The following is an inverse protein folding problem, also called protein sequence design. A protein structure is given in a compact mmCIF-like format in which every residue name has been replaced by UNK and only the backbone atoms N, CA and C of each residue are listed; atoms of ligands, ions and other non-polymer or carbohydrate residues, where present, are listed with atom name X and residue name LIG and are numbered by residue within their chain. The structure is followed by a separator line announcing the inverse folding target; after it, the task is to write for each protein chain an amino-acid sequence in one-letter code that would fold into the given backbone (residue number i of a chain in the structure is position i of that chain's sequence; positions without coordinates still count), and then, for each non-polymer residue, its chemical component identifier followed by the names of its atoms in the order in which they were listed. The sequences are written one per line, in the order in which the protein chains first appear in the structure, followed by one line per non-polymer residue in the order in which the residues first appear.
data_IF_732725301802
#
_entry.id   IF_732725301802
#
_cell.length_a   1.000
_cell.length_b   1.000
_cell.length_c   1.000
_cell.angle_alpha   90.00
_cell.angle_beta   90.00
_cell.angle_gamma   90.00
#
_symmetry.space_group_name_H-M   'P 1'
#
loop_
_entity.id
_entity.type
_entity.pdbx_description
1 polymer ?
#
# COMPACT_ATOMS: atom_id res chain seq x y z
N UNK A 1 -16.55 -4.05 -16.34
CA UNK A 1 -16.75 -3.58 -14.70
C UNK A 1 -17.19 -2.35 -14.82
N UNK A 2 -18.63 -1.43 -14.08
CA UNK A 2 -19.21 -0.02 -13.94
C UNK A 2 -17.96 0.41 -13.37
N UNK A 3 -17.32 1.46 -13.96
CA UNK A 3 -16.05 2.27 -13.49
C UNK A 3 -16.57 2.76 -11.53
N UNK A 4 -15.42 2.22 -10.97
CA UNK A 4 -15.61 2.59 -9.81
C UNK A 4 -15.30 4.27 -9.45
N UNK A 5 -16.12 5.61 -9.24
CA UNK A 5 -15.71 6.57 -8.91
C UNK A 5 -14.70 6.82 -8.05
N UNK A 6 -13.88 7.55 -7.98
CA UNK A 6 -12.57 8.00 -7.12
C UNK A 6 -12.85 9.65 -6.77
N UNK A 7 -11.65 9.34 -5.81
CA UNK A 7 -11.98 11.45 -4.80
C UNK A 7 -11.92 12.40 -6.81
N UNK A 8 -10.92 11.95 -7.41
CA UNK A 8 -11.38 13.10 -8.67
C UNK A 8 -12.26 13.35 -9.23
N UNK A 9 -12.92 12.10 -9.06
CA UNK A 9 -14.63 12.07 -10.02
C UNK A 9 -16.00 13.03 -9.19
N UNK A 10 -15.18 13.37 -8.08
CA UNK A 10 -16.16 14.39 -6.97
C UNK A 10 -15.29 15.41 -7.19
N UNK A 11 -14.95 16.42 -8.22
CA UNK A 11 -13.91 17.25 -8.13
C UNK A 11 -12.83 18.09 -7.10
N UNK A 12 -12.42 16.80 -6.48
CA UNK A 12 -11.00 17.31 -5.83
C UNK A 12 -10.10 16.78 -6.22
N UNK A 13 -9.13 17.33 -6.60
CA UNK A 13 -7.61 17.14 -7.22
C UNK A 13 -7.06 17.26 -6.12
N UNK A 14 -6.17 16.44 -6.07
CA UNK A 14 -4.82 16.44 -4.79
C UNK A 14 -3.52 16.86 -6.04
N UNK A 15 -2.72 17.91 -5.89
CA UNK A 15 -1.55 18.42 -6.01
C UNK A 15 -1.56 18.73 -7.72
N UNK A 16 -0.63 18.95 -7.82
CA UNK A 16 -0.70 19.80 -9.38
C UNK A 16 0.18 18.92 -10.48
N UNK A 17 0.48 17.94 -9.99
CA UNK A 17 1.47 16.50 -11.42
C UNK A 17 0.36 16.16 -11.68
N UNK A 18 1.01 15.74 -12.96
CA UNK A 18 -0.58 14.90 -13.98
C UNK A 18 -0.45 13.38 -13.26
N UNK A 19 -1.13 12.99 -13.24
CA UNK A 19 -1.60 11.14 -13.13
C UNK A 19 -1.25 10.15 -14.09
N UNK A 20 -0.76 9.23 -14.08
CA UNK A 20 -0.81 7.67 -14.48
C UNK A 20 -2.40 7.78 -15.35
N UNK A 21 -2.35 6.89 -16.23
CA UNK A 21 -3.58 6.66 -17.03
C UNK A 21 -4.78 5.95 -16.03
N UNK A 22 -4.22 4.83 -15.06
CA UNK A 22 -5.04 4.31 -14.55
C UNK A 22 -5.04 4.80 -12.69
N UNK A 23 -4.11 5.98 -13.10
CA UNK A 23 -4.11 6.59 -11.71
C UNK A 23 -3.78 6.01 -10.62
N UNK A 24 -2.97 4.44 -10.81
CA UNK A 24 -2.62 3.49 -9.45
C UNK A 24 -1.38 2.89 -9.84
N UNK A 25 -1.39 2.37 -8.64
CA UNK A 25 0.85 1.79 -8.20
C UNK A 25 1.11 1.52 -10.00
N UNK A 26 0.48 0.82 -10.55
CA UNK A 26 0.29 -0.62 -11.59
C UNK A 26 0.31 0.83 -12.56
N UNK A 27 0.31 2.09 -13.04
CA UNK A 27 1.15 2.96 -14.13
C UNK A 27 2.70 2.63 -14.06
N UNK A 28 3.05 2.11 -13.00
CA UNK A 28 4.48 1.83 -12.95
C UNK A 28 4.66 0.58 -13.77
N UNK A 29 5.43 0.33 -14.89
CA UNK A 29 5.05 -0.72 -16.48
C UNK A 29 5.86 -2.42 -15.04
N UNK A 30 4.82 -3.17 -15.28
CA UNK A 30 5.41 -4.71 -14.87
C UNK A 30 4.49 -4.98 -13.47
N UNK A 31 4.11 -4.07 -12.96
CA UNK A 31 3.28 -4.39 -11.40
C UNK A 31 2.16 -4.74 -11.71
N UNK A 32 1.59 -5.78 -10.87
CA UNK A 32 0.19 -6.18 -10.66
C UNK A 32 0.18 -6.40 -9.48
N UNK A 33 -1.53 -5.80 -9.02
CA UNK A 33 -2.28 -6.21 -7.70
C UNK A 33 -3.03 -6.96 -7.58
N UNK A 34 -3.23 -8.13 -6.51
CA UNK A 34 -4.39 -8.81 -6.94
C UNK A 34 -5.01 -8.72 -5.15
N UNK A 35 -6.31 -9.04 -5.11
CA UNK A 35 -6.85 -9.26 -4.03
C UNK A 35 -7.99 -10.77 -3.73
N UNK A 36 -7.83 -11.45 -2.28
CA UNK A 36 -8.53 -12.59 -2.50
C UNK A 36 -9.55 -11.56 -0.80
N UNK A 37 -10.66 -11.56 -1.16
CA UNK A 37 -12.10 -11.41 -0.11
C UNK A 37 -12.68 -11.96 0.51
N UNK A 38 -12.61 -12.09 1.84
CA UNK A 38 -13.33 -13.32 2.78
C UNK A 38 -14.33 -11.84 3.58
N UNK A 39 -15.24 -12.66 3.11
CA UNK A 39 -16.18 -11.36 3.54
C UNK A 39 -17.52 -12.61 3.99
N UNK A 40 -17.38 -13.05 5.25
CA UNK A 40 -18.60 -14.15 6.07
C UNK A 40 -19.10 -13.03 7.26
N UNK A 41 -20.12 -13.54 8.14
CA UNK A 41 -20.66 -13.18 8.94
C UNK A 41 -19.58 -12.78 9.60
N UNK A 42 -18.77 -13.23 9.99
CA UNK A 42 -17.77 -13.58 11.43
C UNK A 42 -16.37 -12.43 10.86
N UNK A 43 -16.16 -13.15 9.32
CA UNK A 43 -14.81 -12.36 8.61
C UNK A 43 -14.82 -11.60 8.26
N UNK A 44 -14.44 -10.18 7.81
CA UNK A 44 -13.88 -8.95 7.34
C UNK A 44 -12.51 -8.85 6.62
N UNK A 45 -12.01 -9.88 6.21
CA UNK A 45 -10.37 -9.51 6.00
C UNK A 45 -10.46 -10.25 4.68
N UNK A 46 -8.82 -9.94 4.30
CA UNK A 46 -8.33 -10.80 3.23
C UNK A 46 -7.06 -10.80 3.37
N UNK A 47 -6.45 -10.71 1.95
CA UNK A 47 -4.75 -10.66 1.33
C UNK A 47 -4.75 -10.05 0.27
N UNK A 48 -4.41 -8.83 0.07
CA UNK A 48 -4.06 -8.09 -1.09
C UNK A 48 -2.27 -8.53 -1.28
N UNK A 49 -2.16 -9.00 -2.58
CA UNK A 49 -0.56 -9.17 -3.34
C UNK A 49 0.05 -8.28 -4.08
N UNK A 50 1.25 -7.48 -4.28
CA UNK A 50 1.76 -6.89 -5.29
C UNK A 50 2.72 -7.95 -5.84
N UNK A 51 2.76 -8.05 -7.00
CA UNK A 51 3.53 -8.80 -8.03
C UNK A 51 4.48 -7.35 -8.64
N UNK A 52 5.69 -7.26 -8.05
CA UNK A 52 6.66 -6.07 -8.83
C UNK A 52 6.84 -6.23 -9.91
N UNK A 53 7.26 -7.81 -10.55
CA UNK A 53 7.12 -7.51 -11.70
C UNK A 53 6.53 -9.06 -12.32
N UNK A 54 6.97 -9.14 -13.69
CA UNK A 54 6.14 -10.34 -14.37
C UNK A 54 7.11 -11.43 -14.27
N UNK A 55 8.86 -11.04 -14.36
CA UNK A 55 9.66 -12.01 -14.10
C UNK A 55 9.73 -12.83 -12.47
N UNK A 56 10.54 -13.61 -12.52
CA UNK A 56 11.00 -14.18 -11.11
C UNK A 56 11.89 -12.99 -10.37
N UNK A 57 11.34 -12.26 -9.17
CA UNK A 57 12.27 -11.41 -8.49
C UNK A 57 12.89 -11.69 -7.60
N UNK A 58 13.22 -12.98 -7.93
CA UNK A 58 14.39 -13.30 -6.70
C UNK A 58 15.87 -13.74 -7.36
N UNK A 59 15.59 -14.67 -9.04
CA UNK A 59 16.34 -13.53 -9.89
C UNK A 59 17.00 -12.63 -10.13
N UNK A 60 15.73 -11.50 -10.24
CA UNK A 60 16.05 -9.98 -10.41
C UNK A 60 15.37 -9.22 -9.76
N UNK A 61 16.16 -9.08 -8.98
CA UNK A 61 16.59 -7.75 -7.68
C UNK A 61 15.93 -6.87 -8.21
N UNK A 62 14.81 -6.38 -7.02
CA UNK A 62 14.69 -4.30 -7.46
C UNK A 62 15.15 -4.20 -6.37
N UNK A 63 15.75 -2.87 -6.88
CA UNK A 63 16.38 -1.76 -5.54
C UNK A 63 15.10 -1.48 -4.53
N UNK A 64 15.38 -1.61 -2.97
CA UNK A 64 14.58 -1.19 -2.65
C UNK A 64 14.81 -0.46 -1.02
N UNK A 65 13.87 0.29 -0.26
CA UNK A 65 13.81 0.29 1.09
C UNK A 65 12.56 0.59 2.16
N UNK A 66 13.09 0.64 2.77
CA UNK A 66 12.02 0.78 4.37
C UNK A 66 11.81 1.97 5.00
N UNK A 67 10.84 2.63 5.64
CA UNK A 67 10.89 3.57 6.95
C UNK A 67 9.83 3.15 7.65
N UNK A 68 10.07 3.31 8.59
CA UNK A 68 9.35 2.98 10.02
C UNK A 68 9.19 4.33 10.64
N UNK A 69 7.87 5.19 10.23
CA UNK A 69 7.47 6.44 10.58
C UNK A 69 7.07 5.75 12.23
N UNK A 70 6.05 4.86 12.57
CA UNK A 70 5.91 4.95 13.82
C UNK A 70 5.51 3.08 13.96
N UNK A 71 6.16 2.51 15.57
CA UNK A 71 6.97 0.92 14.83
C UNK A 71 6.03 0.00 15.50
N UNK A 72 4.69 0.50 15.80
CA UNK A 72 3.35 -0.47 16.13
C UNK A 72 2.52 -1.58 15.45
N UNK A 73 3.88 -1.90 14.25
CA UNK A 73 3.16 -2.95 13.39
C UNK A 73 3.74 -3.98 13.73
N UNK A 74 3.60 -5.23 13.01
CA UNK A 74 4.57 -6.49 12.59
C UNK A 74 4.61 -7.12 11.34
N UNK A 75 5.38 -5.94 10.68
CA UNK A 75 5.41 -6.01 9.37
C UNK A 75 6.70 -7.16 8.97
N UNK A 76 6.78 -7.32 8.33
CA UNK A 76 8.10 -8.63 8.08
C UNK A 76 9.04 -8.41 6.81
N UNK A 77 10.45 -8.84 7.17
CA UNK A 77 11.16 -8.99 5.86
C UNK A 77 11.83 -7.59 5.56
N UNK A 78 11.64 -5.94 6.61
CA UNK A 78 12.51 -4.80 6.78
C UNK A 78 13.96 -5.13 7.07
N UNK A 79 14.45 -5.87 7.61
CA UNK A 79 16.28 -5.96 7.85
C UNK A 79 16.75 -6.40 6.79
N UNK A 80 16.49 -7.51 6.06
CA UNK A 80 16.68 -7.47 4.71
C UNK A 80 16.58 -6.27 3.74
N UNK A 81 15.87 -5.49 3.80
CA UNK A 81 15.56 -4.72 2.96
C UNK A 81 16.45 -3.51 3.24
N UNK A 82 16.48 -3.39 4.60
CA UNK A 82 17.51 -2.25 5.05
C UNK A 82 19.23 -2.39 5.20
N UNK A 83 19.18 -3.73 5.25
CA UNK A 83 20.93 -4.08 4.66
C UNK A 83 21.38 -4.24 3.33
N UNK A 84 20.19 -5.34 2.34
CA UNK A 84 20.80 -5.41 1.34
C UNK A 84 20.21 -4.12 -0.14
N UNK A 85 19.59 -3.36 0.30
CA UNK A 85 18.93 -2.46 -0.44
C UNK A 85 17.77 -2.88 -1.25
N UNK A 86 17.32 -4.05 -1.54
CA UNK A 86 16.64 -5.19 -2.15
C UNK A 86 15.26 -5.63 -2.27
N UNK A 87 14.73 -5.81 -3.08
CA UNK A 87 13.14 -6.03 -2.97
C UNK A 87 13.48 -7.80 -3.67
N UNK A 88 13.31 -8.88 -2.77
CA UNK A 88 13.68 -10.16 -3.47
C UNK A 88 12.11 -11.54 -3.47
N UNK A 89 10.88 -10.79 -3.19
CA UNK A 89 9.81 -11.51 -3.06
C UNK A 89 8.83 -10.64 -3.51
N UNK A 90 7.56 -10.95 -3.71
CA UNK A 90 6.25 -10.41 -3.42
C UNK A 90 6.05 -9.74 -2.22
N UNK A 91 5.16 -8.63 -2.30
CA UNK A 91 4.65 -7.94 -1.14
C UNK A 91 3.19 -8.52 -0.70
N UNK A 92 3.43 -8.98 0.67
CA UNK A 92 1.77 -9.06 0.75
C UNK A 92 1.13 -8.23 1.71
N UNK A 93 -0.14 -8.30 1.97
CA UNK A 93 -0.81 -7.16 2.54
C UNK A 93 -1.86 -7.67 3.29
N UNK A 94 -2.19 -8.24 4.80
CA UNK A 94 -2.78 -9.00 5.18
C UNK A 94 -3.53 -7.91 6.68
N UNK A 95 -4.45 -8.86 7.48
CA UNK A 95 -4.53 -8.36 9.25
C UNK A 95 -3.55 -8.68 10.12
N UNK A 96 -3.22 -8.29 11.03
CA UNK A 96 -1.63 -8.68 12.14
C UNK A 96 -2.06 -10.02 12.26
N UNK A 97 -3.23 -11.04 12.30
CA UNK A 97 -2.39 -12.23 13.56
C UNK A 97 -2.34 -13.24 12.69
N UNK A 98 -2.25 -12.76 10.78
CA UNK A 98 -2.16 -13.46 9.32
C UNK A 98 -0.95 -13.44 9.30
N UNK A 99 0.08 -12.27 9.73
CA UNK A 99 1.13 -12.13 9.01
C UNK A 99 1.70 -13.70 8.76
N UNK A 100 2.50 -14.54 10.01
CA UNK A 100 3.18 -15.54 9.78
C UNK A 100 2.51 -16.52 8.97
N UNK A 101 1.03 -16.69 8.78
CA UNK A 101 0.17 -17.68 7.89
C UNK A 101 0.91 -17.20 6.40
N UNK A 102 0.35 -16.30 6.23
CA UNK A 102 0.83 -15.40 4.99
C UNK A 102 2.07 -15.11 4.35
N UNK A 103 3.15 -15.08 5.57
CA UNK A 103 5.00 -15.56 5.60
C UNK A 103 5.05 -16.98 5.09
N UNK A 104 4.38 -17.83 5.29
CA UNK A 104 4.71 -19.22 5.41
C UNK A 104 4.14 -19.28 3.56
N UNK A 105 2.96 -19.18 3.25
CA UNK A 105 2.34 -19.31 1.99
C UNK A 105 3.21 -18.00 0.92
N UNK A 106 3.56 -17.10 1.51
CA UNK A 106 4.73 -16.45 -0.02
C UNK A 106 6.09 -17.23 -0.51
N UNK A 107 6.50 -17.72 1.23
CA UNK A 107 7.58 -18.67 0.94
C UNK A 107 7.42 -19.84 0.08
N UNK A 108 6.47 -20.98 -0.07
CA UNK A 108 5.97 -21.43 -0.53
C UNK A 108 5.85 -21.17 -2.76
N UNK A 109 5.38 -20.29 -2.33
CA UNK A 109 5.19 -19.78 -3.54
C UNK A 109 6.21 -19.45 -3.76
N UNK A 110 7.44 -18.96 -3.50
CA UNK A 110 8.58 -18.38 -4.11
C UNK A 110 9.36 -19.85 -4.31
N UNK A 111 9.46 -20.64 -3.17
CA UNK A 111 10.27 -22.24 -3.74
C UNK A 111 9.38 -22.95 -5.32
N UNK A 112 8.13 -22.98 -5.29
CA UNK A 112 7.28 -22.66 -6.52
C UNK A 112 8.25 -21.80 -7.88
N UNK A 113 7.99 -20.75 -7.70
CA UNK A 113 8.44 -20.02 -8.92
C UNK A 113 9.99 -20.16 -9.02
N UNK A 114 11.18 -20.37 -8.23
CA UNK A 114 12.00 -20.77 -8.40
C UNK A 114 12.89 -22.14 -9.07
N UNK A 115 11.48 -23.67 -8.73
CA UNK A 115 11.63 -24.40 -8.50
C UNK A 115 11.32 -24.61 -10.47
N UNK A 116 10.02 -23.79 -11.24
CA UNK A 116 9.87 -23.76 -12.32
C UNK A 116 10.74 -23.48 -13.22
N UNK A 117 11.17 -22.28 -12.61
CA UNK A 117 12.74 -21.42 -13.65
C UNK A 117 13.63 -21.71 -13.20
N UNK A 118 14.29 -23.76 -12.65
CA UNK A 118 15.47 -24.12 -12.65
C UNK A 118 16.42 -23.11 -11.61
N UNK A 119 15.96 -22.21 -10.79
CA UNK A 119 16.34 -21.13 -9.63
C UNK A 119 16.71 -21.75 -8.48
N UNK A 120 18.24 -21.80 -8.15
CA UNK A 120 18.29 -22.22 -7.13
C UNK A 120 18.29 -21.69 -5.69
N UNK A 121 16.97 -21.14 -4.83
CA UNK A 121 16.69 -20.82 -3.46
C UNK A 121 16.71 -21.72 -2.57
N UNK A 122 17.86 -21.52 -1.47
CA UNK A 122 18.26 -22.15 -0.30
C UNK A 122 17.49 -21.08 1.24
N UNK A 123 17.59 -19.73 0.93
CA UNK A 123 16.52 -18.69 2.02
C UNK A 123 15.77 -17.44 1.02
N UNK A 124 14.72 -17.49 1.67
CA UNK A 124 13.82 -16.40 1.01
C UNK A 124 13.76 -15.13 1.81
N UNK A 125 13.79 -13.92 1.95
CA UNK A 125 13.15 -12.75 2.37
C UNK A 125 11.92 -12.33 1.90
N UNK A 126 10.43 -13.01 2.69
CA UNK A 126 9.26 -12.66 2.09
C UNK A 126 8.50 -11.43 2.74
N UNK A 127 8.38 -10.45 2.01
CA UNK A 127 7.38 -9.11 2.57
C UNK A 127 6.13 -9.33 3.08
N UNK A 128 5.62 -9.25 4.40
CA UNK A 128 4.58 -9.29 4.54
C UNK A 128 3.91 -7.81 5.25
N UNK A 129 3.01 -7.31 5.12
CA UNK A 129 2.57 -6.10 5.92
C UNK A 129 0.92 -6.18 6.41
N UNK A 130 0.97 -5.32 7.40
CA UNK A 130 -0.48 -5.58 7.97
C UNK A 130 -1.13 -4.46 8.43
N UNK A 131 -2.35 -4.46 8.69
CA UNK A 131 -2.97 -3.32 9.52
C UNK A 131 -3.72 -4.41 10.56
N UNK A 132 -4.75 -3.55 11.44
CA UNK A 132 -5.25 -4.13 12.58
C UNK A 132 -6.91 -4.50 12.19
N UNK A 133 -7.49 -5.39 11.85
CA UNK A 133 -8.85 -5.08 10.96
C UNK A 133 -10.26 -5.64 12.68
N UNK A 134 -9.65 -5.39 13.61
CA UNK A 134 -10.32 -6.41 14.78
C UNK A 134 -11.63 -5.37 14.79
N UNK A 135 -11.95 -4.44 14.42
CA UNK A 135 -13.07 -3.25 14.91
C UNK A 135 -14.41 -4.20 14.32
N UNK A 136 -14.11 -5.03 12.92
CA UNK A 136 -15.28 -4.91 11.89
C UNK A 136 -15.19 -7.10 11.70
N UNK A 137 -13.68 -7.38 12.11
CA UNK A 137 -13.45 -8.74 11.72
C UNK A 137 -13.01 -9.58 12.86
N UNK A 138 -13.41 -10.70 13.15
CA UNK A 138 -13.04 -11.94 14.43
C UNK A 138 -11.44 -11.88 13.87
N UNK A 139 -10.51 -10.76 14.15
CA UNK A 139 -8.87 -11.37 13.85
C UNK A 139 -8.53 -12.43 13.97
N UNK A 140 -9.16 -13.35 15.27
CA UNK A 140 -8.85 -14.35 15.88
C UNK A 140 -8.65 -15.68 15.29
N UNK A 141 -9.99 -15.71 14.42
CA UNK A 141 -9.74 -17.05 13.67
C UNK A 141 -9.29 -16.88 12.80
N UNK A 142 -7.91 -16.23 12.17
CA UNK A 142 -6.67 -16.35 11.67
C UNK A 142 -7.72 -16.57 10.22
N UNK A 143 -8.45 -16.20 9.44
CA UNK A 143 -9.33 -16.90 8.56
C UNK A 143 -8.53 -16.90 7.34
N UNK A 144 -7.31 -15.89 7.32
CA UNK A 144 -6.55 -16.05 5.65
C UNK A 144 -5.92 -17.45 6.07
N UNK A 145 -5.43 -17.74 4.65
CA UNK A 145 -4.15 -18.82 4.52
C UNK A 145 -3.78 -18.90 3.00
N UNK A 146 -2.63 -20.28 2.88
CA UNK A 146 -2.37 -20.32 1.52
C UNK A 146 -3.16 -20.28 0.35
N UNK A 147 -4.30 -21.01 0.06
CA UNK A 147 -5.38 -21.07 -0.43
C UNK A 147 -5.30 -19.73 -0.70
N UNK A 148 -5.80 -18.66 -0.06
CA UNK A 148 -6.17 -17.30 -0.27
C UNK A 148 -5.01 -16.39 -0.86
N UNK A 149 -3.61 -16.52 -0.83
CA UNK A 149 -2.44 -15.88 -1.17
C UNK A 149 -2.59 -16.51 -2.52
N UNK A 150 -2.71 -17.70 -2.88
CA UNK A 150 -2.79 -18.26 -4.50
C UNK A 150 -3.64 -17.51 -5.15
N UNK A 151 -4.86 -17.82 -4.65
CA UNK A 151 -6.17 -17.22 -4.86
C UNK A 151 -6.04 -15.12 -5.64
N UNK A 152 -5.07 -14.22 -4.71
CA UNK A 152 -4.78 -12.83 -4.84
C UNK A 152 -3.57 -13.17 -5.78
N UNK A 153 -2.75 -14.00 -5.77
CA UNK A 153 -1.52 -13.91 -6.58
C UNK A 153 -2.46 -13.97 -8.67
N UNK A 154 -2.80 -15.12 -8.51
CA UNK A 154 -3.83 -15.58 -9.44
C UNK A 154 -4.77 -14.42 -10.26
N UNK A 155 -5.78 -13.53 -8.91
CA UNK A 155 -6.31 -12.52 -9.62
C UNK A 155 -5.53 -10.97 -9.85
N UNK A 156 -3.85 -11.06 -9.94
CA UNK A 156 -3.26 -10.14 -10.01
C UNK A 156 -3.74 -9.34 -11.39
N UNK A 157 -3.83 -7.88 -11.35
CA UNK A 157 -3.79 -7.79 -12.66
C UNK A 157 -3.34 -5.90 -12.34
N UNK A 158 -3.58 -5.34 -13.76
CA UNK A 158 -2.90 -3.97 -13.56
C UNK A 158 -3.88 -2.76 -13.36
N UNK A 159 -5.45 -3.41 -13.79
CA UNK A 159 -6.38 -2.49 -13.44
C UNK A 159 -7.36 -3.29 -12.36
N UNK A 160 -7.25 -2.85 -11.13
CA UNK A 160 -7.25 -3.58 -9.71
C UNK A 160 -8.54 -2.69 -9.19
N UNK A 161 -9.00 -3.68 -7.88
CA UNK A 161 -10.13 -2.64 -7.32
C UNK A 161 -10.26 -1.56 -5.89
N UNK A 162 -10.35 -1.12 -5.96
CA UNK A 162 -9.77 -0.51 -4.33
C UNK A 162 -11.06 -0.55 -3.18
N UNK A 163 -10.76 0.05 -2.07
CA UNK A 163 -11.58 0.32 -1.13
C UNK A 163 -11.53 -1.19 -0.19
N UNK A 164 -12.96 -1.96 0.32
CA UNK A 164 -13.19 -2.99 1.38
C UNK A 164 -13.06 -4.04 0.11
N UNK A 165 -11.88 -4.22 -0.08
CA UNK A 165 -11.40 -5.81 -1.09
C UNK A 165 -9.58 -6.12 -0.13
N UNK A 166 -9.81 -7.39 -0.12
CA UNK A 166 -8.27 -8.02 -0.51
C UNK A 166 -8.55 -7.73 1.46
N UNK A 167 -6.76 -7.12 1.97
CA UNK A 167 -6.82 -7.06 2.83
C UNK A 167 -7.26 -5.36 3.57
N UNK A 168 -8.21 -4.85 2.63
CA UNK A 168 -9.08 -3.21 3.14
C UNK A 168 -10.03 -3.78 3.74
N UNK A 169 -10.79 -5.07 3.36
CA UNK A 169 -11.85 -5.56 3.63
C UNK A 169 -12.63 -5.20 5.66
N UNK A 170 -12.02 -4.78 6.07
CA UNK A 170 -12.04 -4.86 7.58
C UNK A 170 -11.72 -3.12 8.00
N UNK A 171 -10.52 -2.68 7.15
CA UNK A 171 -9.87 -1.45 7.81
C UNK A 171 -11.08 -0.36 7.95
N UNK A 172 -10.72 0.51 8.82
CA UNK A 172 -11.00 1.63 9.13
C UNK A 172 -10.15 3.01 8.92
N UNK A 173 -10.36 4.14 8.19
CA UNK A 173 -9.35 5.48 8.21
C UNK A 173 -10.57 6.53 8.61
N UNK A 174 -9.33 7.50 9.49
CA UNK A 174 -10.37 8.43 10.30
C UNK A 174 -11.78 8.26 10.52
N UNK A 175 -11.67 6.64 11.50
CA UNK A 175 -13.52 6.66 11.74
C UNK A 175 -14.12 6.01 10.95
N UNK A 176 -14.08 6.46 9.83
CA UNK A 176 -15.03 5.90 8.47
C UNK A 176 -14.79 4.67 7.76
N UNK A 177 -14.62 4.16 6.78
CA UNK A 177 -14.81 2.53 6.03
C UNK A 177 -13.27 3.14 5.04
N UNK A 178 -12.33 2.73 5.60
CA UNK A 178 -11.33 2.43 4.44
C UNK A 178 -10.43 1.59 4.00
N UNK A 179 -9.42 1.13 3.79
CA UNK A 179 -8.98 -0.28 2.76
C UNK A 179 -7.90 0.34 1.92
N UNK A 180 -7.96 -0.69 0.62
CA UNK A 180 -6.75 -0.32 -0.44
C UNK A 180 -7.31 0.43 -0.96
N UNK A 181 -6.21 1.65 -1.44
CA UNK A 181 -6.52 2.68 -2.19
C UNK A 181 -5.12 3.26 -3.11
N UNK A 182 -5.19 3.77 -3.85
CA UNK A 182 -3.79 3.66 -4.73
C UNK A 182 -3.81 4.94 -5.74
N UNK A 183 -2.63 5.68 -6.13
CA UNK A 183 -2.67 6.67 -6.70
C UNK A 183 -1.26 6.74 -7.88
N UNK A 184 -0.78 7.57 -9.14
CA UNK A 184 0.19 7.79 -9.31
C UNK A 184 0.06 9.18 -10.09
N UNK A 185 1.46 9.78 -10.00
CA UNK A 185 1.74 10.48 -10.64
C UNK A 185 2.76 10.41 -11.95
N UNK A 186 2.39 10.92 -12.84
CA UNK A 186 3.73 11.10 -14.12
C UNK A 186 4.73 12.39 -14.17
N UNK A 187 6.33 12.32 -13.78
CA UNK A 187 7.20 13.61 -13.85
C UNK A 187 7.99 13.29 -14.92
N UNK A 188 8.62 14.57 -15.33
CA UNK A 188 9.47 14.76 -16.81
C UNK A 188 11.00 15.08 -16.23
N UNK A 189 11.94 14.08 -16.19
CA UNK A 189 13.50 14.40 -16.00
C UNK A 189 14.37 14.40 -17.36
N UNK A 190 15.08 15.22 -17.74
CA UNK A 190 15.48 15.45 -18.97
C UNK A 190 14.65 14.93 -20.18
N UNK A 191 13.91 15.28 -20.12
CA UNK A 191 12.64 15.24 -21.38
C UNK A 191 12.20 13.83 -21.12
N UNK A 192 12.36 12.80 -20.63
CA UNK A 192 11.93 11.19 -20.30
C UNK A 192 11.24 11.52 -19.48
N UNK A 193 9.83 10.84 -19.72
CA UNK A 193 8.70 10.49 -18.67
C UNK A 193 9.08 9.47 -18.04
N UNK A 194 8.54 10.02 -16.80
CA UNK A 194 8.88 8.69 -15.47
C UNK A 194 7.54 8.12 -14.60
N UNK A 195 7.05 7.65 -13.99
CA UNK A 195 6.08 7.40 -13.07
C UNK A 195 6.55 6.89 -11.11
N UNK A 196 5.63 7.40 -11.02
CA UNK A 196 5.49 7.59 -9.09
C UNK A 196 4.17 6.99 -8.96
N UNK A 197 4.25 5.68 -8.48
CA UNK A 197 2.97 5.31 -7.78
C UNK A 197 2.95 4.52 -6.36
N UNK A 198 1.62 4.70 -5.67
CA UNK A 198 1.37 4.45 -4.39
C UNK A 198 0.25 3.46 -4.15
N UNK A 199 0.37 2.65 -3.70
CA UNK A 199 -0.78 1.74 -2.55
C UNK A 199 -0.74 2.10 -1.11
N UNK A 200 -1.76 2.00 -0.69
CA UNK A 200 -1.92 2.38 0.71
C UNK A 200 -3.10 1.07 1.09
N UNK A 201 -2.47 0.36 2.64
CA UNK A 201 -3.49 0.12 3.24
C UNK A 201 -4.27 0.82 4.51
N UNK A 202 -5.23 1.65 3.99
CA UNK A 202 -5.43 2.49 5.30
C UNK A 202 -6.41 2.12 6.22
N UNK A 203 -5.88 2.32 7.92
CA UNK A 203 -6.47 1.75 9.20
C UNK A 203 -6.12 2.87 9.95
N UNK A 204 -5.67 4.31 9.41
CA UNK A 204 -5.26 5.02 10.86
C UNK A 204 -6.19 6.24 10.56
N UNK A 205 -5.68 7.09 11.38
CA UNK A 205 -6.11 8.27 11.71
C UNK A 205 -8.37 8.51 12.55
N UNK A 206 -7.61 9.72 13.35
CA UNK A 206 -9.35 10.22 13.76
C UNK A 206 -10.04 11.12 13.07
N UNK A 207 -11.33 10.45 13.23
CA UNK A 207 -12.43 11.76 12.07
C UNK A 207 -12.74 12.81 12.18
N UNK A 208 -12.08 13.37 13.70
CA UNK A 208 -12.15 15.08 13.96
C UNK A 208 -10.82 16.13 13.08
N UNK A 209 -9.98 14.81 13.07
CA UNK A 209 -8.69 15.61 12.43
C UNK A 209 -8.45 15.34 10.73
N UNK A 210 -9.53 14.74 9.99
CA UNK A 210 -9.44 14.61 8.48
C UNK A 210 -9.73 15.50 7.83
N UNK A 211 -8.75 16.40 7.10
CA UNK A 211 -8.33 17.17 5.86
C UNK A 211 -8.72 16.49 4.91
N UNK A 212 -9.13 17.28 3.76
CA UNK A 212 -9.48 16.99 2.63
C UNK A 212 -9.26 18.51 1.44
N UNK A 213 -8.55 18.49 0.77
CA UNK A 213 -8.24 19.33 0.09
C UNK A 213 -8.20 21.27 1.13
N UNK A 214 -7.43 21.31 2.23
CA UNK A 214 -7.19 22.05 3.36
C UNK A 214 -8.84 22.31 3.80
N UNK A 215 -9.59 21.73 3.73
CA UNK A 215 -11.08 21.81 4.54
C UNK A 215 -11.12 20.72 5.70
N UNK A 216 -11.47 21.47 6.82
CA UNK A 216 -11.63 20.18 7.93
C UNK A 216 -12.64 19.75 7.98
N UNK A 217 -13.33 18.86 7.34
CA UNK A 217 -14.27 18.18 6.89
C UNK A 217 -15.02 17.12 8.37
N UNK A 218 -14.06 17.01 8.40
CA UNK A 218 -13.83 15.67 9.85
C UNK A 218 -14.65 16.17 11.16
N UNK A 219 -14.13 17.60 11.41
CA UNK A 219 -15.30 18.22 12.31
C UNK A 219 -16.48 17.84 12.19
N UNK A 220 -17.05 18.53 11.04
CA UNK A 220 -18.65 18.31 10.66
C UNK A 220 -19.19 16.93 10.47
N UNK A 221 -18.16 16.19 9.97
CA UNK A 221 -18.65 14.51 9.85
C UNK A 221 -19.21 14.42 11.52
N UNK A 222 -18.24 14.69 12.34
CA UNK A 222 -18.11 14.02 13.61
C UNK A 222 -19.50 14.67 13.92
N UNK A 223 -19.58 15.88 14.18
CA UNK A 223 -21.04 16.62 14.51
C UNK A 223 -22.17 16.12 14.12
N UNK A 224 -21.98 15.33 12.71
CA UNK A 224 -23.40 14.89 12.42
C UNK A 224 -23.67 13.76 13.09
N UNK A 225 -22.66 13.04 13.44
CA UNK A 225 -22.90 12.02 13.91
C UNK A 225 -22.94 11.66 15.53
N UNK A 226 -22.89 12.70 15.64
CA UNK A 226 -23.13 12.60 17.39
C UNK A 226 -21.95 11.66 18.13
N UNK A 227 -20.33 11.51 17.01
CA UNK A 227 -19.63 10.61 18.16
C UNK A 227 -18.86 11.47 19.21
N UNK A 228 -18.38 10.37 19.99
CA UNK A 228 -17.80 10.60 20.86
C UNK A 228 -15.92 11.08 20.53
N UNK A 229 -15.50 11.76 20.80
CA UNK A 229 -13.95 11.95 20.79
C UNK A 229 -13.70 10.36 20.68
N UNK A 230 -12.68 9.78 19.74
CA UNK A 230 -12.19 8.53 20.29
C UNK A 230 -10.73 8.47 19.58
N UNK A 231 -9.74 7.65 20.10
CA UNK A 231 -8.80 7.57 20.42
C UNK A 231 -7.97 7.09 18.93
N UNK A 232 -7.23 7.42 18.19
CA UNK A 232 -6.20 6.54 17.13
C UNK A 232 -5.64 5.33 17.94
N UNK A 233 -5.96 4.61 16.84
CA UNK A 233 -5.36 2.94 17.52
C UNK A 233 -5.53 2.36 16.08
N UNK A 234 -4.81 2.81 14.95
CA UNK A 234 -4.70 2.69 13.37
C UNK A 234 -3.66 1.68 13.03
N UNK A 235 -3.35 1.82 11.80
CA UNK A 235 -2.15 1.18 11.10
C UNK A 235 -2.44 1.94 9.59
N UNK A 236 -1.19 2.34 8.64
CA UNK A 236 -1.17 2.05 7.44
C UNK A 236 -0.24 1.76 7.33
N UNK A 237 -0.10 0.98 5.97
CA UNK A 237 1.01 0.86 5.07
C UNK A 237 1.29 1.47 3.77
N UNK A 238 2.03 1.35 3.16
CA UNK A 238 2.54 2.68 2.03
C UNK A 238 3.35 1.71 1.22
N UNK A 239 2.76 1.27 0.01
CA UNK A 239 3.74 0.86 -1.03
C UNK A 239 3.86 1.57 -2.10
N UNK A 240 5.39 2.21 -2.31
CA UNK A 240 5.40 3.31 -3.54
C UNK A 240 6.70 2.65 -4.46
N UNK A 241 5.94 2.87 -5.66
CA UNK A 241 7.01 2.15 -6.97
C UNK A 241 7.18 3.18 -7.52
N UNK A 242 8.25 3.30 -8.40
CA UNK A 242 8.57 4.35 -9.10
C UNK A 242 9.58 3.50 -10.76
N UNK A 243 9.49 3.84 -11.91
CA UNK A 243 10.67 3.34 -13.12
C UNK A 243 11.81 3.94 -13.21
N UNK A 244 11.57 5.31 -12.12
CA UNK A 244 13.32 6.44 -11.83
C UNK A 244 14.18 5.08 -11.59
N UNK A 245 15.40 5.42 -12.02
CA UNK A 245 16.53 4.54 -11.55
C UNK A 245 17.24 5.21 -9.93
N UNK A 246 16.64 5.04 -9.20
CA UNK A 246 17.39 5.55 -7.40
C UNK A 246 18.13 4.52 -7.14
N UNK A 247 19.00 4.58 -5.85
CA UNK A 247 19.80 3.53 -4.90
C UNK A 247 18.44 3.68 -3.90
N UNK A 248 19.34 2.84 -3.10
CA UNK A 248 18.24 2.40 -2.03
C UNK A 248 18.14 3.31 -0.75
N UNK A 249 19.53 4.28 -0.37
CA UNK A 249 19.22 5.41 0.20
C UNK A 249 18.62 6.40 -0.74
N UNK A 250 17.90 7.35 -1.77
CA UNK A 250 17.15 7.47 -2.32
C UNK A 250 15.97 7.08 -1.88
N UNK A 251 15.59 5.73 -1.93
CA UNK A 251 14.15 5.04 -2.01
C UNK A 251 13.83 5.17 -0.14
N UNK A 252 14.97 5.55 0.40
CA UNK A 252 14.73 5.69 1.76
C UNK A 252 14.00 6.75 1.90
N UNK A 253 14.80 7.91 1.10
CA UNK A 253 14.02 9.22 1.25
C UNK A 253 12.81 9.86 0.85
N UNK A 254 12.42 8.51 -0.11
CA UNK A 254 10.90 9.03 -0.84
C UNK A 254 10.07 8.38 0.36
N UNK A 255 10.45 7.02 1.06
CA UNK A 255 9.95 6.34 1.51
C UNK A 255 9.45 7.88 3.18
N UNK A 256 10.45 8.59 3.08
CA UNK A 256 9.40 9.52 4.45
C UNK A 256 8.50 10.53 4.26
N UNK A 257 8.22 10.54 2.66
CA UNK A 257 7.94 11.78 2.16
C UNK A 257 6.08 11.15 1.77
N UNK A 258 5.95 9.70 2.06
CA UNK A 258 4.73 9.30 2.49
C UNK A 258 3.91 10.18 3.94
N UNK A 259 5.20 9.95 5.12
CA UNK A 259 4.12 10.86 6.27
C UNK A 259 4.41 12.54 5.73
N UNK A 260 4.10 13.22 5.00
CA UNK A 260 4.08 14.58 4.39
C UNK A 260 2.04 14.33 3.88
N UNK A 261 2.00 13.21 2.79
CA UNK A 261 0.70 12.55 2.53
C UNK A 261 0.26 12.83 3.47
N UNK A 262 0.34 12.33 4.54
CA UNK A 262 -0.11 11.90 5.55
C UNK A 262 -0.59 12.37 6.77
N UNK A 263 0.22 13.04 6.50
CA UNK A 263 0.01 14.93 8.04
C UNK A 263 -1.01 16.08 7.12
N UNK A 264 -0.95 15.77 5.63
CA UNK A 264 -2.37 16.43 4.57
C UNK A 264 -3.54 16.37 5.00
N UNK A 265 -3.41 15.11 5.22
CA UNK A 265 -4.92 14.58 5.71
C UNK A 265 -5.06 14.73 7.50
N UNK A 266 -4.61 15.16 7.91
CA UNK A 266 -4.72 15.37 9.58
C UNK A 266 -3.97 14.40 10.24
N UNK A 267 -3.37 13.37 9.90
CA UNK A 267 -2.67 12.64 10.40
C UNK A 267 -1.47 12.97 11.55
N UNK A 268 -1.75 12.67 12.40
CA UNK A 268 -0.46 13.30 13.49
C UNK A 268 0.33 11.97 14.44
N UNK A 269 0.58 11.05 13.31
CA UNK A 269 0.68 9.53 13.81
C UNK A 269 0.76 9.56 15.06
N UNK A 270 -0.53 8.82 15.32
CA UNK A 270 -0.70 8.32 16.49
C UNK A 270 0.28 7.03 17.22
N UNK A 271 -0.10 7.14 18.63
CA UNK A 271 1.36 6.15 19.74
C UNK A 271 1.15 4.63 19.52
N UNK A 272 -0.59 4.37 19.06
CA UNK A 272 -0.97 2.80 18.63
C UNK A 272 -1.32 2.89 17.41
N UNK A 273 -0.38 3.49 16.54
CA UNK A 273 -0.44 3.00 14.99
C UNK A 273 0.80 2.83 14.46
N UNK A 274 0.73 1.61 13.51
CA UNK A 274 1.82 1.42 12.78
C UNK A 274 1.64 2.01 11.54
N UNK A 275 2.80 2.96 10.96
CA UNK A 275 3.37 4.06 9.90
C UNK A 275 4.12 3.21 9.08
N UNK A 276 3.91 2.07 8.30
CA UNK A 276 5.45 1.36 7.32
C UNK A 276 5.43 1.61 6.52
N UNK A 277 6.25 2.29 5.53
CA UNK A 277 6.37 2.48 4.06
C UNK A 277 7.68 1.74 3.48
N UNK A 278 7.08 0.96 2.29
CA UNK A 278 8.02 0.49 1.69
C UNK A 278 8.20 1.14 0.03
N UNK A 279 9.82 0.98 -1.06
CA UNK A 279 9.86 1.97 -1.68
C UNK A 279 10.36 0.54 -2.78
N UNK A 280 10.36 0.57 -3.98
CA UNK A 280 10.95 -0.18 -4.50
C UNK A 280 10.95 0.90 -6.03
N UNK A 281 12.26 0.75 -6.71
CA UNK A 281 12.55 1.20 -8.20
C UNK A 281 12.53 -0.30 -9.04
N UNK A 282 11.52 -0.60 -10.46
CA UNK A 282 11.99 -0.34 -11.45
C UNK A 282 13.00 -0.08 -12.19
N UNK A 283 13.92 0.95 -12.37
CA UNK A 283 14.77 1.37 -13.18
C UNK A 283 16.04 0.76 -12.68
N UNK A 284 16.20 -0.02 -11.88
CA UNK A 284 17.87 -0.76 -11.78
C UNK A 284 17.53 -2.81 -11.35
N UNK A 285 17.44 -3.54 -12.02
CA UNK A 285 17.33 -4.57 -11.97
C UNK A 285 18.77 -5.55 -11.78
N UNK A 286 18.96 -6.03 -10.47
CA UNK A 286 19.85 -6.55 -10.41
C UNK A 286 20.08 -7.58 -10.40
N UNK A 287 20.65 -9.11 -11.31
CA UNK A 287 19.96 -10.08 -11.98
C UNK A 287 21.16 -11.19 -10.81
N UNK A 288 20.93 -12.13 -10.74
CA UNK A 288 21.82 -13.12 -9.93
C UNK A 288 23.06 -13.65 -11.01
N UNK A 289 22.89 -13.43 -12.50
CA UNK A 289 23.49 -13.63 -13.09
C UNK A 289 24.77 -12.33 -13.69
N UNK A 290 24.28 -11.40 -12.91
CA UNK A 290 25.04 -10.01 -13.57
C UNK A 290 26.80 -10.31 -12.86
N UNK A 291 27.65 -9.58 -13.45
CA UNK A 291 28.95 -9.61 -12.88
C UNK A 291 29.66 -8.94 -11.74
N UNK A 292 30.39 -9.66 -11.11
CA UNK A 292 30.97 -9.17 -9.54
C UNK A 292 30.85 -7.36 -9.21
N UNK A 293 31.06 -6.97 -10.91
CA UNK A 293 31.07 -5.51 -10.53
C UNK A 293 29.43 -4.70 -11.22
N UNK A 294 28.62 -4.41 -10.29
CA UNK A 294 27.52 -3.48 -11.33
C UNK A 294 27.60 -2.32 -11.61
N UNK A 295 26.90 -2.03 -12.80
CA UNK A 295 26.56 -0.56 -12.84
C UNK A 295 25.21 -0.20 -12.52
N UNK A 296 25.01 0.54 -11.55
CA UNK A 296 23.58 1.28 -11.40
C UNK A 296 23.42 2.92 -12.14
N UNK A 297 22.29 2.85 -12.29
CA UNK A 297 22.28 4.31 -13.02
C UNK A 297 21.10 5.09 -11.75
N UNK A 298 21.48 6.57 -11.23
CA UNK A 298 20.97 6.71 -10.22
C UNK A 298 20.58 8.41 -10.41
N UNK A 299 19.38 8.78 -10.15
CA UNK A 299 19.11 9.68 -10.14
C UNK A 299 20.06 11.71 -9.58
N UNK A 300 20.27 12.11 -9.94
CA UNK A 300 21.51 13.69 -9.67
C UNK A 300 20.29 13.58 -8.64
N UNK A 301 21.14 14.05 -6.86
CA UNK A 301 20.45 14.04 -5.92
C UNK A 301 19.69 15.43 -5.52
N UNK A 302 20.24 16.69 -6.19
CA UNK A 302 19.75 17.49 -6.35
C UNK A 302 17.94 17.73 -7.17
N UNK A 303 17.71 16.84 -7.97
CA UNK A 303 16.21 16.58 -8.85
C UNK A 303 15.41 15.73 -8.05
N UNK A 304 15.89 15.07 -7.11
CA UNK A 304 14.73 14.39 -6.11
C UNK A 304 13.60 15.07 -5.62
N UNK A 305 13.65 16.04 -5.30
CA UNK A 305 12.42 16.69 -4.90
C UNK A 305 11.17 17.24 -5.69
N UNK A 306 10.93 16.80 -6.96
CA UNK A 306 9.87 16.19 -7.71
C UNK A 306 9.46 14.94 -7.24
N UNK A 307 10.21 13.90 -7.24
CA UNK A 307 9.86 12.71 -6.71
C UNK A 307 8.70 12.70 -5.16
N UNK A 308 10.04 13.42 -4.65
CA UNK A 308 9.09 13.63 -2.86
C UNK A 308 7.77 14.31 -3.33
N UNK A 309 7.70 15.27 -4.31
CA UNK A 309 6.36 16.25 -4.41
C UNK A 309 5.40 14.85 -4.84
N UNK A 310 5.85 13.92 -5.71
CA UNK A 310 4.80 13.05 -6.16
C UNK A 310 4.46 11.95 -5.65
N UNK A 311 5.14 11.53 -4.47
CA UNK A 311 5.06 10.83 -3.62
C UNK A 311 3.91 11.50 -1.97
N UNK A 312 4.45 12.53 -1.98
CA UNK A 312 3.15 13.64 -0.91
C UNK A 312 1.49 13.47 -1.76
N UNK A 313 1.53 13.60 -3.26
CA UNK A 313 0.28 13.50 -3.60
C UNK A 313 -0.59 12.56 -3.51
N UNK A 314 0.46 11.51 -4.27
CA UNK A 314 -0.09 10.02 -4.47
C UNK A 314 -0.72 9.85 -2.80
N UNK A 315 0.68 9.84 -2.23
CA UNK A 315 -0.05 9.26 -0.60
C UNK A 315 -1.30 9.96 -0.25
N UNK A 316 -1.67 10.92 -0.12
CA UNK A 316 -2.62 12.14 0.40
C UNK A 316 -4.05 11.55 -0.56
N UNK A 317 -3.66 11.24 -1.96
CA UNK A 317 -4.42 10.64 -3.18
C UNK A 317 -4.87 9.03 -2.81
N UNK A 318 -4.06 8.67 -2.33
CA UNK A 318 -4.75 7.33 -2.49
C UNK A 318 -5.19 6.70 -0.64
N UNK A 319 -5.09 7.79 -0.06
CA UNK A 319 -5.75 7.50 1.51
C UNK A 319 -7.45 7.99 0.72
N UNK A 320 -7.61 8.97 0.12
CA UNK A 320 -8.57 9.39 -0.32
C UNK A 320 -9.28 8.47 -0.47
N UNK A 321 -8.42 7.92 -2.20
CA UNK A 321 -9.25 6.80 -3.02
C UNK A 321 -9.65 5.67 -2.12
N UNK A 322 -8.99 5.09 -1.06
CA UNK A 322 -9.10 3.93 -0.53
C UNK A 322 -10.56 4.44 0.36
N UNK A 323 -10.88 5.42 1.18
CA UNK A 323 -12.14 5.61 1.88
C UNK A 323 -13.55 5.87 0.68
N UNK A 324 -13.15 6.50 -0.42
CA UNK A 324 -14.48 7.17 -1.33
C UNK A 324 -15.08 5.82 -2.07
N UNK A 325 -13.91 4.77 -2.40
CA UNK A 325 -14.29 3.38 -3.17
C UNK A 325 -14.78 2.88 -2.04
N UNK A 326 -14.98 2.67 -0.75
CA UNK A 326 -15.68 1.41 0.34
C UNK A 326 -17.16 1.62 -0.29
N UNK A 327 -18.06 0.46 0.13
CA UNK A 327 -19.29 0.24 0.57
C UNK A 327 -19.59 0.35 2.07
N UNK A 328 -20.63 -0.47 2.17
CA UNK A 328 -20.76 0.31 4.03
C UNK A 328 -20.72 -1.54 4.27
N UNK A 329 -19.66 -1.86 5.26
CA UNK A 329 -19.40 -2.79 5.87
C UNK A 329 -20.05 -2.90 7.11
N UNK A 330 -21.11 -4.53 7.68
CA UNK A 330 -21.55 -4.72 8.59
C UNK A 330 -20.32 -5.89 9.12
N UNK A 331 -19.79 -5.65 10.26
CA UNK A 331 -19.09 -6.55 10.83
C UNK A 331 -19.18 -7.35 11.63
N UNK A 332 -18.26 -8.22 12.51
CA UNK A 332 -18.55 -8.55 14.01
C UNK A 332 -19.34 -7.69 14.86
N UNK A 333 -20.19 -8.56 15.82
CA UNK A 333 -21.25 -7.94 17.00
C UNK A 333 -21.75 -6.76 15.90
N UNK A 334 -22.50 -6.78 14.70
CA UNK A 334 -23.14 -5.70 13.80
C UNK A 334 -22.17 -4.23 14.36
N UNK A 335 -20.70 -4.30 14.61
CA UNK A 335 -20.06 -3.49 13.84
C UNK A 335 -20.38 -2.62 12.84
N UNK A 336 -20.65 -1.36 12.65
CA UNK A 336 -20.89 -0.89 11.06
C UNK A 336 -19.17 0.67 11.14
N UNK A 337 -19.33 0.85 9.86
CA UNK A 337 -18.24 1.85 9.51
C UNK A 337 -19.54 2.91 8.44
N UNK A 338 -19.54 4.35 8.91
CA UNK A 338 -19.74 5.18 7.48
C UNK A 338 -18.90 5.31 6.80
N UNK A 339 -19.89 5.37 5.74
CA UNK A 339 -18.77 5.78 4.22
C UNK A 339 -18.59 6.84 3.71
N UNK A 340 -17.45 7.49 3.70
CA UNK A 340 -16.70 9.06 3.56
C UNK A 340 -17.90 9.69 1.87
N UNK A 341 -18.25 8.71 0.77
CA UNK A 341 -19.15 9.33 -0.26
C UNK A 341 -20.13 9.63 0.41
N UNK A 342 -20.61 9.27 1.57
CA UNK A 342 -21.99 9.75 2.28
C UNK A 342 -21.99 11.15 2.32
N UNK A 343 -20.49 11.91 2.62
CA UNK A 343 -20.51 13.26 2.98
C UNK A 343 -20.01 13.98 1.86
N UNK A 344 -19.28 13.62 0.78
CA UNK A 344 -19.05 14.57 -0.60
C UNK A 344 -19.35 14.51 -1.42
N UNK A 345 -20.05 15.46 -2.09
CA UNK A 345 -21.16 15.70 -3.27
C UNK A 345 -20.22 15.76 -4.64
#
# INVERSE_FOLDING_TARGET
MKKQKRIRDYGIIIGDLPTGNLNKITDVKGIKVGHCTIDTNENKTGITVILPMEDNIFKNKLVAASYVLNGFGKTMGLVQIEELGTLESIIALTNTLNVGLVHDAVVDYMIEQCKNDNIKLESINPIVCECNDSYLNNIQTRAVGKKHVYKAIEDASTDFLEGDVGAGKGMRCHYLKGGIGSASRVITIDNNTYTVGVLVLSNHGRLEDLVIDGNKIGRKISERLNNESLVDKGSIISIIATDLPLSSRQLKRVCKRAGVGLARLGSFIGHGSGEVMIAFSTGNILKDDDPDIVNIKILKEDKIDIVFRAVAECEEEAVLNSMITCGKVIGRNNNTLEVLSSYIE
#
